data_IF_243516884257
#
_entry.id   IF_243516884257
#
_cell.length_a   1.000
_cell.length_b   1.000
_cell.length_c   1.000
_cell.angle_alpha   90.00
_cell.angle_beta   90.00
_cell.angle_gamma   90.00
#
_symmetry.space_group_name_H-M   'P 1'
#
loop_
_entity.id
_entity.type
_entity.pdbx_description
1 polymer ?
#
# COMPACT_ATOMS: atom_id res chain seq x y z
N UNK A 1 -37.08 0.98 -18.18
CA UNK A 1 -35.85 1.38 -18.43
C UNK A 1 -35.61 2.26 -17.24
N UNK A 2 -34.73 2.33 -16.03
CA UNK A 2 -34.31 3.20 -15.44
C UNK A 2 -32.40 3.18 -15.38
N UNK A 3 -31.86 4.25 -15.35
CA UNK A 3 -30.73 3.99 -15.91
C UNK A 3 -29.47 3.86 -14.78
N UNK A 4 -30.03 3.88 -13.82
CA UNK A 4 -29.55 4.27 -12.19
C UNK A 4 -28.60 2.87 -11.28
N UNK A 5 -28.65 1.82 -11.73
CA UNK A 5 -27.84 1.44 -11.10
C UNK A 5 -26.63 0.71 -11.53
N UNK A 6 -26.13 1.02 -13.48
CA UNK A 6 -24.87 1.24 -13.34
C UNK A 6 -23.90 2.10 -13.30
N UNK A 7 -24.08 3.17 -12.67
CA UNK A 7 -23.24 4.18 -12.15
C UNK A 7 -22.88 4.03 -10.67
N UNK A 8 -23.10 2.88 -10.23
CA UNK A 8 -22.48 2.81 -8.82
C UNK A 8 -21.29 1.98 -8.50
N UNK A 9 -21.95 0.71 -9.54
CA UNK A 9 -20.75 -0.44 -9.87
C UNK A 9 -19.47 -0.03 -10.48
N UNK A 10 -19.96 0.91 -11.17
CA UNK A 10 -18.37 1.54 -12.28
C UNK A 10 -17.79 2.39 -11.33
N UNK A 11 -18.40 3.42 -10.21
CA UNK A 11 -18.08 4.24 -9.67
C UNK A 11 -16.83 3.69 -8.89
N UNK A 12 -17.61 2.62 -8.16
CA UNK A 12 -16.89 1.41 -6.64
C UNK A 12 -15.27 0.54 -7.36
N UNK A 13 -16.13 0.32 -8.94
CA UNK A 13 -14.52 -0.15 -9.38
C UNK A 13 -13.13 0.55 -9.57
N UNK A 14 -13.83 1.96 -9.88
CA UNK A 14 -12.33 2.80 -10.10
C UNK A 14 -11.89 3.01 -8.68
N UNK A 15 -12.44 3.42 -7.77
CA UNK A 15 -12.47 3.41 -6.52
C UNK A 15 -11.31 2.08 -5.74
N UNK A 16 -11.79 0.92 -6.48
CA UNK A 16 -10.95 0.01 -6.39
C UNK A 16 -9.59 0.10 -7.06
N UNK A 17 -9.81 -0.15 -8.29
CA UNK A 17 -8.31 -0.04 -9.25
C UNK A 17 -7.48 1.12 -8.57
N UNK A 18 -8.00 2.59 -8.27
CA UNK A 18 -7.21 3.22 -7.70
C UNK A 18 -6.81 3.09 -6.64
N UNK A 19 -6.98 1.88 -5.81
CA UNK A 19 -6.98 1.94 -4.12
C UNK A 19 -5.85 0.40 -4.92
N UNK A 20 -5.84 -0.46 -5.95
CA UNK A 20 -4.67 -1.27 -6.18
C UNK A 20 -3.33 -0.65 -6.45
N UNK A 21 -3.60 0.84 -7.26
CA UNK A 21 -2.94 1.61 -7.84
C UNK A 21 -1.89 2.76 -6.60
N UNK A 22 -2.12 2.74 -5.71
CA UNK A 22 -2.17 3.58 -4.38
C UNK A 22 -1.29 1.96 -3.37
N UNK A 23 -1.88 1.34 -3.54
CA UNK A 23 -1.23 -0.03 -2.87
C UNK A 23 0.16 -0.12 -3.46
N UNK A 24 -0.07 -0.94 -4.54
CA UNK A 24 1.58 -0.92 -5.80
C UNK A 24 2.45 0.10 -5.24
N UNK A 25 2.20 0.99 -5.76
CA UNK A 25 2.99 2.04 -5.49
C UNK A 25 3.50 2.22 -4.45
N UNK A 26 2.94 2.32 -2.94
CA UNK A 26 3.49 1.90 -1.57
C UNK A 26 4.49 0.76 -1.78
N UNK A 27 3.83 -0.20 -2.13
CA UNK A 27 4.86 -1.47 -1.51
C UNK A 27 6.03 -1.65 -2.84
N UNK A 28 6.20 -0.78 -3.98
CA UNK A 28 7.24 -0.77 -4.62
C UNK A 28 8.18 0.73 -4.06
N UNK A 29 7.14 1.35 -3.88
CA UNK A 29 8.06 2.40 -3.39
C UNK A 29 8.95 2.42 -2.05
N UNK A 30 7.80 1.69 -1.14
CA UNK A 30 8.71 1.18 -0.30
C UNK A 30 10.26 0.83 -0.02
N UNK A 31 9.80 -0.51 -1.03
CA UNK A 31 11.25 -1.40 -1.71
C UNK A 31 12.46 -0.31 -2.13
N UNK A 32 12.08 0.70 -2.62
CA UNK A 32 12.98 1.34 -3.30
C UNK A 32 13.55 2.56 -2.49
N UNK A 33 12.74 2.76 -1.49
CA UNK A 33 13.06 3.89 -0.74
C UNK A 33 13.56 3.49 0.50
N UNK A 34 12.98 2.50 1.43
CA UNK A 34 14.09 2.12 2.30
C UNK A 34 15.33 1.93 2.18
N UNK A 35 16.22 1.41 1.51
CA UNK A 35 17.44 1.21 1.51
C UNK A 35 17.82 2.44 1.29
N UNK A 36 17.44 3.62 0.43
CA UNK A 36 18.16 4.81 0.00
C UNK A 36 18.04 5.77 1.60
N UNK A 37 17.15 5.85 2.62
CA UNK A 37 17.11 6.11 3.49
C UNK A 37 18.14 5.87 4.54
N UNK A 38 18.34 4.31 4.90
CA UNK A 38 19.23 4.14 5.45
C UNK A 38 20.77 4.50 5.00
N UNK A 39 20.84 4.62 3.60
CA UNK A 39 21.98 5.01 3.08
C UNK A 39 22.44 6.29 3.23
N UNK A 40 21.21 7.11 3.12
CA UNK A 40 21.17 8.87 3.65
C UNK A 40 21.51 8.70 4.88
N UNK A 41 21.17 8.42 6.11
CA UNK A 41 20.45 8.44 7.46
C UNK A 41 21.61 7.91 8.34
N UNK A 42 22.47 6.89 8.10
CA UNK A 42 23.23 5.63 8.65
C UNK A 42 24.53 5.51 8.02
N UNK A 43 24.22 6.20 6.42
CA UNK A 43 25.41 6.02 5.47
C UNK A 43 25.93 4.31 5.62
N UNK A 44 24.64 3.35 5.48
CA UNK A 44 25.28 2.21 5.07
C UNK A 44 25.42 1.79 3.65
N UNK A 45 26.13 0.97 3.59
CA UNK A 45 26.62 0.58 2.34
C UNK A 45 25.42 -0.32 1.63
N UNK A 46 25.22 -0.32 0.23
CA UNK A 46 23.92 -0.75 -0.34
C UNK A 46 23.99 -2.02 -0.26
N UNK A 47 24.56 -2.58 -0.16
CA UNK A 47 24.76 -4.05 0.12
C UNK A 47 23.89 -4.51 1.50
N UNK A 48 24.34 -3.93 2.32
CA UNK A 48 23.70 -4.09 3.76
C UNK A 48 22.05 -3.18 3.82
N UNK A 49 22.50 -1.76 3.19
CA UNK A 49 20.72 -1.01 3.25
C UNK A 49 19.78 -2.17 2.55
N UNK A 50 20.02 -3.14 1.63
CA UNK A 50 19.36 -3.98 0.49
C UNK A 50 18.41 -5.23 1.82
N UNK A 51 18.77 -5.44 2.41
CA UNK A 51 18.66 -6.19 3.65
C UNK A 51 17.67 -5.92 4.08
N UNK A 52 17.18 -4.44 4.57
CA UNK A 52 16.12 -4.18 4.93
C UNK A 52 14.58 -4.48 4.05
N UNK A 53 15.11 -4.94 2.52
CA UNK A 53 13.85 -5.51 1.99
C UNK A 53 13.57 -6.73 1.46
N UNK A 54 14.34 -7.38 2.15
CA UNK A 54 14.04 -8.74 2.88
C UNK A 54 13.13 -8.85 3.80
N UNK A 55 13.22 -7.98 5.12
CA UNK A 55 12.29 -7.72 6.59
C UNK A 55 11.09 -7.39 5.27
N UNK A 56 11.29 -6.24 4.64
CA UNK A 56 10.03 -5.78 4.32
C UNK A 56 9.26 -7.26 4.11
N UNK A 57 9.86 -7.91 3.04
CA UNK A 57 8.59 -8.74 2.07
C UNK A 57 8.45 -9.88 3.20
N UNK A 58 9.51 -10.74 4.07
CA UNK A 58 9.24 -11.10 5.15
C UNK A 58 8.16 -10.67 5.97
N UNK A 59 8.31 -9.59 6.33
CA UNK A 59 6.93 -9.22 7.77
C UNK A 59 5.76 -8.99 6.67
N UNK A 60 5.60 -8.79 5.17
CA UNK A 60 3.95 -8.72 4.62
C UNK A 60 3.98 -10.25 3.84
N UNK A 61 4.90 -10.90 4.19
CA UNK A 61 4.53 -12.98 4.11
C UNK A 61 3.27 -13.11 5.29
N UNK A 62 4.29 -13.02 6.72
CA UNK A 62 3.73 -13.12 8.11
C UNK A 62 2.26 -12.05 8.26
N UNK A 63 2.12 -10.58 7.40
CA UNK A 63 0.77 -9.78 7.16
C UNK A 63 -0.18 -10.42 6.35
N UNK A 64 0.14 -11.46 5.53
CA UNK A 64 -0.49 -12.14 4.68
C UNK A 64 -1.47 -13.35 5.30
N UNK A 65 -0.01 -14.05 5.65
CA UNK A 65 -0.64 -15.22 6.37
C UNK A 65 -1.51 -15.06 7.87
N UNK A 66 -0.61 -14.37 8.66
CA UNK A 66 -1.73 -13.45 9.78
C UNK A 66 -3.30 -13.25 9.21
N UNK A 67 -3.37 -12.49 8.45
CA UNK A 67 -4.45 -11.74 8.07
C UNK A 67 -5.39 -12.65 7.49
N UNK A 68 -4.86 -13.89 6.57
CA UNK A 68 -5.67 -14.87 6.06
C UNK A 68 -6.50 -15.41 8.11
N UNK A 69 -5.72 -15.55 8.79
CA UNK A 69 -6.30 -16.05 10.07
C UNK A 69 -7.28 -15.21 11.02
N UNK A 70 -6.94 -14.12 11.16
CA UNK A 70 -7.63 -13.03 11.56
C UNK A 70 -8.76 -12.57 11.16
N UNK A 71 -8.86 -12.26 9.54
CA UNK A 71 -10.37 -12.13 8.78
C UNK A 71 -11.02 -13.09 9.04
N UNK A 72 -10.71 -14.51 9.90
CA UNK A 72 -11.57 -15.45 10.12
C UNK A 72 -12.90 -15.10 11.29
N UNK A 73 -11.91 -13.93 11.95
CA UNK A 73 -12.62 -13.46 13.35
C UNK A 73 -13.27 -11.61 13.60
N UNK A 74 -12.52 -11.23 12.42
CA UNK A 74 -12.40 -9.95 12.41
C UNK A 74 -13.45 -9.50 10.75
N UNK A 75 -13.95 -8.68 10.45
CA UNK A 75 -14.39 -8.28 9.34
C UNK A 75 -13.18 -7.43 8.18
N UNK A 76 -13.42 -8.51 6.94
CA UNK A 76 -12.25 -7.67 6.25
C UNK A 76 -12.01 -5.89 6.26
N UNK A 77 -13.03 -5.11 6.35
CA UNK A 77 -13.20 -4.06 6.49
C UNK A 77 -12.33 -3.22 7.75
N UNK A 78 -12.32 -3.71 9.00
CA UNK A 78 -11.62 -3.90 10.01
C UNK A 78 -10.09 -4.07 10.23
N UNK A 79 -9.73 -4.98 9.51
CA UNK A 79 -8.46 -5.67 8.82
C UNK A 79 -7.81 -4.18 8.05
N UNK A 80 -8.45 -4.15 7.03
CA UNK A 80 -8.05 -2.75 5.95
C UNK A 80 -7.65 -1.54 6.61
N UNK A 81 -8.54 -1.05 7.41
CA UNK A 81 -8.06 -0.16 8.68
C UNK A 81 -7.11 -0.68 9.44
N UNK A 82 -6.61 -1.29 10.17
CA UNK A 82 -5.67 -1.76 11.26
C UNK A 82 -4.40 -1.81 10.21
N UNK A 83 -4.30 -2.37 8.93
CA UNK A 83 -3.22 -2.90 7.80
C UNK A 83 -3.17 -0.38 7.53
N UNK A 84 -4.18 -0.06 7.45
CA UNK A 84 -3.70 1.48 7.05
C UNK A 84 -3.14 2.01 8.43
N UNK A 85 -3.52 1.97 9.21
CA UNK A 85 -3.22 2.64 10.71
C UNK A 85 -1.71 2.42 10.56
N UNK A 86 -1.29 1.34 10.65
CA UNK A 86 0.00 0.74 10.79
C UNK A 86 0.80 1.23 9.60
N UNK A 87 0.77 1.34 8.38
CA UNK A 87 1.60 2.08 7.53
C UNK A 87 1.33 3.21 7.98
N UNK A 88 0.67 4.17 8.11
CA UNK A 88 0.72 5.44 8.76
C UNK A 88 1.60 5.81 9.56
N UNK A 89 1.51 4.42 10.71
CA UNK A 89 2.81 4.55 11.75
C UNK A 89 3.75 4.51 10.97
N UNK A 90 4.47 3.30 10.23
CA UNK A 90 5.75 3.16 9.40
C UNK A 90 5.75 4.42 8.88
N UNK A 91 4.86 5.53 7.76
CA UNK A 91 5.09 6.24 6.89
C UNK A 91 6.50 7.42 8.21
N UNK A 92 4.89 7.41 9.42
CA UNK A 92 5.49 8.32 10.48
C UNK A 92 7.47 7.62 10.73
N UNK A 93 7.34 6.77 11.28
CA UNK A 93 8.92 6.10 11.65
C UNK A 93 9.56 6.36 10.86
N UNK A 94 9.36 6.20 9.12
CA UNK A 94 10.38 6.50 8.18
C UNK A 94 10.73 7.83 8.17
N UNK A 95 9.79 8.87 8.73
CA UNK A 95 10.07 10.07 8.33
C UNK A 95 10.66 10.54 9.67
N UNK A 96 10.30 10.66 10.61
CA UNK A 96 11.44 11.19 12.04
C UNK A 96 12.19 10.36 12.55
N UNK A 97 12.14 8.44 12.28
CA UNK A 97 13.61 7.71 12.52
C UNK A 97 14.56 7.89 12.30
N UNK A 98 15.86 8.16 13.14
CA UNK A 98 16.78 8.61 12.37
C UNK A 98 17.76 7.03 12.71
N UNK A 99 17.36 6.68 13.59
CA UNK A 99 18.10 5.14 13.80
C UNK A 99 17.80 4.34 13.05
N UNK A 100 18.73 3.27 12.73
CA UNK A 100 18.40 2.22 12.27
C UNK A 100 17.54 0.81 12.67
N UNK A 101 17.31 1.06 13.60
CA UNK A 101 16.43 0.17 14.40
C UNK A 101 14.84 0.71 14.33
N UNK A 102 14.48 1.92 14.39
CA UNK A 102 13.38 2.82 14.19
C UNK A 102 13.07 2.42 12.45
N UNK A 103 14.32 2.58 11.46
CA UNK A 103 13.97 2.41 10.05
C UNK A 103 13.53 1.11 10.08
N UNK A 104 14.03 -0.10 10.53
CA UNK A 104 14.03 -1.47 10.45
C UNK A 104 12.71 -1.94 11.12
N UNK A 105 12.23 -1.69 12.12
CA UNK A 105 11.01 -1.46 12.85
C UNK A 105 9.87 -1.23 11.72
N UNK A 106 10.38 0.07 11.26
CA UNK A 106 9.07 1.01 10.73
C UNK A 106 8.83 0.22 9.38
N UNK A 107 10.03 -0.39 8.56
CA UNK A 107 9.52 -1.36 7.32
C UNK A 107 9.35 -2.29 7.01
N UNK A 108 9.93 -2.93 8.49
CA UNK A 108 9.12 -4.41 8.92
C UNK A 108 7.36 -3.89 9.30
N UNK A 109 6.94 -3.09 9.96
CA UNK A 109 5.82 -2.23 10.16
C UNK A 109 4.80 -2.09 9.09
N UNK A 110 5.37 -1.65 8.14
CA UNK A 110 4.90 -0.86 6.24
C UNK A 110 4.50 -2.43 5.74
N UNK A 111 5.21 -3.17 5.71
CA UNK A 111 5.30 -4.91 5.16
C UNK A 111 4.09 -5.58 6.17
N UNK A 112 4.14 -5.80 6.87
CA UNK A 112 3.17 -6.04 7.50
C UNK A 112 1.76 -5.67 7.17
N UNK A 113 1.55 -4.47 7.38
CA UNK A 113 0.25 -3.57 7.21
C UNK A 113 -0.08 -3.77 5.66
N UNK A 114 1.11 -3.98 4.90
CA UNK A 114 0.30 -3.98 3.52
C UNK A 114 0.34 -5.51 2.97
N UNK A 115 0.51 -6.91 3.62
CA UNK A 115 0.20 -7.81 3.39
C UNK A 115 -1.02 -8.31 2.64
N UNK A 116 -2.39 -7.58 2.93
CA UNK A 116 -3.74 -7.80 2.73
C UNK A 116 -4.48 -6.91 1.63
N UNK A 117 -4.14 -5.25 1.82
CA UNK A 117 -5.19 -4.65 1.37
C UNK A 117 -5.37 -4.50 -0.53
N UNK A 118 -4.18 -5.52 -1.02
CA UNK A 118 -4.62 -6.02 -2.06
C UNK A 118 -5.70 -6.98 -2.36
N UNK A 119 -5.44 -8.32 -1.88
CA UNK A 119 -6.51 -9.12 -1.42
C UNK A 119 -8.12 -8.87 -1.29
N UNK A 120 -8.10 -7.88 -0.31
CA UNK A 120 -9.50 -7.42 0.28
C UNK A 120 -10.25 -6.22 -0.92
N UNK A 121 -9.43 -5.51 -1.32
CA UNK A 121 -10.14 -5.02 -2.81
C UNK A 121 -10.20 -5.51 -4.00
N UNK A 122 -9.14 -6.55 -4.29
CA UNK A 122 -9.42 -7.48 -5.47
C UNK A 122 -11.07 -8.48 -5.51
N UNK A 123 -11.07 -8.57 -4.13
CA UNK A 123 -12.23 -9.72 -3.85
C UNK A 123 -13.06 -8.62 -3.45
N UNK A 124 -13.43 -7.70 -3.15
CA UNK A 124 -14.65 -6.52 -3.12
C UNK A 124 -14.90 -6.09 -4.34
N UNK A 125 -13.88 -5.89 -5.16
CA UNK A 125 -14.13 -5.48 -6.40
C UNK A 125 -14.97 -6.97 -7.55
N UNK A 126 -14.53 -7.74 -7.43
CA UNK A 126 -14.92 -9.08 -8.09
C UNK A 126 -16.43 -9.23 -7.93
N UNK A 127 -16.74 -8.95 -6.12
CA UNK A 127 -18.15 -9.43 -5.57
C UNK A 127 -18.87 -8.16 -6.39
N UNK A 128 -18.46 -7.14 -6.73
CA UNK A 128 -19.48 -5.68 -7.03
C UNK A 128 -19.49 -6.14 -8.27
N UNK A 129 -19.14 -6.57 -9.31
CA UNK A 129 -19.59 -7.05 -10.58
C UNK A 129 -19.30 -8.47 -11.01
N UNK A 130 -20.04 -9.25 -10.51
CA UNK A 130 -19.69 -11.07 -10.82
C UNK A 130 -20.06 -11.04 -11.94
N UNK A 131 -20.73 -10.60 -13.02
CA UNK A 131 -20.93 -11.03 -14.51
C UNK A 131 -19.96 -10.20 -14.92
N UNK A 132 -18.99 -9.70 -14.37
CA UNK A 132 -17.80 -9.36 -15.18
C UNK A 132 -16.01 -9.19 -15.02
N UNK A 133 -16.33 -10.71 -14.05
CA UNK A 133 -14.84 -10.86 -13.24
C UNK A 133 -14.15 -11.03 -14.28
N UNK A 134 -14.13 -10.94 -15.30
CA UNK A 134 -12.65 -11.32 -16.19
C UNK A 134 -12.35 -9.58 -16.00
N UNK A 135 -13.09 -8.95 -17.10
CA UNK A 135 -12.65 -7.21 -16.94
C UNK A 135 -12.52 -6.86 -16.25
N UNK A 136 -13.07 -7.13 -14.49
CA UNK A 136 -12.40 -6.11 -13.87
C UNK A 136 -11.31 -6.70 -13.10
N UNK A 137 -11.00 -8.32 -13.00
CA UNK A 137 -10.00 -8.84 -12.71
C UNK A 137 -8.63 -8.12 -13.52
N UNK A 138 -8.74 -7.92 -15.02
CA UNK A 138 -7.93 -7.42 -15.88
C UNK A 138 -7.52 -6.24 -16.13
N UNK A 139 -8.51 -5.05 -15.08
CA UNK A 139 -8.39 -3.95 -15.35
C UNK A 139 -8.08 -3.83 -13.71
N UNK A 140 -7.76 -4.37 -12.55
CA UNK A 140 -7.28 -4.41 -11.25
C UNK A 140 -5.60 -4.57 -11.69
N UNK A 141 -5.58 -5.95 -12.55
CA UNK A 141 -4.14 -6.31 -12.98
C UNK A 141 -3.52 -5.07 -13.02
N UNK A 142 -4.36 -4.42 -14.26
CA UNK A 142 -3.52 -3.26 -14.55
C UNK A 142 -2.87 -1.91 -14.12
N UNK A 143 -3.40 -2.00 -13.13
CA UNK A 143 -3.44 -1.03 -11.59
C UNK A 143 -1.90 -1.47 -11.15
N UNK A 144 -1.42 -2.35 -11.55
CA UNK A 144 0.08 -2.81 -10.83
C UNK A 144 1.22 -1.74 -11.40
N UNK A 145 0.54 -1.15 -12.74
CA UNK A 145 1.06 -0.36 -13.20
C UNK A 145 1.53 0.91 -12.15
N UNK A 146 1.26 1.12 -11.27
CA UNK A 146 1.33 1.99 -9.97
C UNK A 146 2.68 1.95 -9.51
N UNK A 147 3.18 1.00 -9.43
CA UNK A 147 4.61 0.44 -8.81
C UNK A 147 5.38 1.22 -9.89
N UNK A 148 5.23 1.84 -10.76
CA UNK A 148 6.12 2.69 -11.72
C UNK A 148 5.96 3.99 -11.41
N UNK A 149 4.91 4.64 -11.57
CA UNK A 149 4.41 6.22 -11.46
C UNK A 149 4.73 6.35 -10.17
N UNK A 150 4.25 5.74 -8.66
CA UNK A 150 4.74 5.86 -7.57
C UNK A 150 6.42 6.35 -7.61
N UNK A 151 7.14 5.14 -7.69
CA UNK A 151 8.70 5.29 -7.45
C UNK A 151 9.64 6.62 -8.14
N UNK A 152 8.62 6.64 -9.28
CA UNK A 152 9.00 7.87 -10.40
C UNK A 152 8.62 9.41 -10.02
N UNK A 153 7.76 9.26 -9.40
CA UNK A 153 7.07 10.35 -8.44
C UNK A 153 8.04 10.88 -7.21
N UNK A 154 8.41 9.41 -6.39
CA UNK A 154 8.77 9.85 -5.40
C UNK A 154 10.41 9.76 -5.51
N UNK A 155 10.89 9.78 -6.81
CA UNK A 155 12.20 10.22 -7.71
C UNK A 155 12.24 11.60 -7.82
N UNK A 156 11.59 12.13 -8.56
CA UNK A 156 11.76 13.40 -8.02
C UNK A 156 11.07 14.16 -7.18
N UNK A 157 10.72 13.79 -6.31
CA UNK A 157 10.63 14.40 -4.80
C UNK A 157 11.45 14.17 -4.12
N UNK A 158 12.38 13.24 -4.12
CA UNK A 158 13.61 12.82 -3.49
C UNK A 158 14.63 13.22 -4.21
N UNK A 159 14.74 13.67 -5.32
CA UNK A 159 15.80 14.82 -5.86
C UNK A 159 15.82 16.44 -5.12
N UNK A 160 14.36 16.82 -5.10
CA UNK A 160 13.94 18.03 -4.14
C UNK A 160 13.96 18.12 -3.00
N UNK A 161 13.77 17.46 -1.91
CA UNK A 161 13.93 17.47 -1.01
C UNK A 161 13.81 16.29 -0.27
N UNK A 162 15.14 15.73 -0.41
CA UNK A 162 15.57 14.31 -0.24
C UNK A 162 14.68 12.84 0.35
N UNK A 163 15.07 11.82 0.98
CA UNK A 163 13.97 10.87 0.93
C UNK A 163 13.09 11.17 1.81
N UNK A 164 12.31 12.52 2.61
CA UNK A 164 11.83 12.60 3.04
C UNK A 164 10.66 12.80 2.15
N UNK A 165 10.78 13.60 0.93
CA UNK A 165 10.17 13.67 -0.20
C UNK A 165 9.45 12.64 -0.99
N UNK A 166 9.92 11.44 -0.87
CA UNK A 166 9.57 9.91 -0.83
C UNK A 166 8.47 9.31 -0.04
N UNK A 167 8.82 9.24 0.92
CA UNK A 167 7.79 9.17 2.21
C UNK A 167 6.82 10.35 2.22
N UNK A 168 6.66 11.51 1.82
CA UNK A 168 5.58 12.34 1.76
C UNK A 168 4.68 11.86 0.43
N UNK A 169 5.17 11.45 -0.75
CA UNK A 169 4.38 10.93 -1.83
C UNK A 169 3.71 9.35 -1.49
N UNK A 170 4.62 8.72 -0.75
CA UNK A 170 4.30 7.20 -0.28
C UNK A 170 2.61 7.41 0.63
N UNK A 171 2.76 8.78 1.39
CA UNK A 171 2.03 9.09 2.50
C UNK A 171 0.27 9.46 1.54
N UNK A 172 0.78 10.01 0.53
CA UNK A 172 -0.48 10.14 -0.15
C UNK A 172 -1.12 9.25 -0.73
N UNK A 173 -0.31 8.25 -0.87
CA UNK A 173 -0.89 6.76 -1.38
C UNK A 173 -1.77 6.21 0.08
N UNK A 174 -1.39 6.09 0.90
CA UNK A 174 -1.97 5.43 2.23
C UNK A 174 -3.18 6.82 2.47
N UNK A 175 -3.12 7.67 2.60
CA UNK A 175 -4.30 8.94 2.94
C UNK A 175 -5.42 8.45 1.88
N UNK A 176 -4.87 7.97 0.44
CA UNK A 176 -5.94 7.67 -0.31
C UNK A 176 -6.73 6.36 -0.19
N UNK A 177 -5.91 5.09 0.31
CA UNK A 177 -5.98 3.78 1.23
C UNK A 177 -7.41 4.31 2.33
N UNK A 178 -7.19 5.28 3.44
CA UNK A 178 -7.57 5.63 4.54
C UNK A 178 -9.31 6.18 3.86
N UNK A 179 -9.00 7.11 2.95
CA UNK A 179 -10.23 7.33 2.47
C UNK A 179 -11.22 6.71 1.59
N UNK A 180 -10.41 5.51 0.55
CA UNK A 180 -11.44 4.74 0.19
C UNK A 180 -12.01 3.81 1.24
N UNK A 181 -11.30 3.42 2.73
CA UNK A 181 -11.99 2.80 3.50
C UNK A 181 -13.49 3.86 4.29
N UNK A 182 -12.90 4.96 4.28
CA UNK A 182 -13.98 6.06 4.48
C UNK A 182 -14.85 5.95 3.86
N UNK A 183 -15.21 5.91 2.10
CA UNK A 183 -16.48 5.96 0.95
C UNK A 183 -16.71 4.34 0.99
N UNK A 184 -16.14 3.16 1.09
CA UNK A 184 -16.45 2.06 1.30
C UNK A 184 -17.58 1.77 2.51
N UNK A 185 -17.02 2.90 3.47
CA UNK A 185 -18.04 2.13 4.44
C UNK A 185 -19.31 2.89 4.63
N UNK A 186 -20.06 3.47 3.63
CA UNK A 186 -20.94 4.23 2.71
C UNK A 186 -21.70 3.39 1.90
N UNK A 187 -21.22 2.11 1.37
CA UNK A 187 -21.58 1.69 -0.22
C UNK A 187 -22.01 0.35 0.46
#
# INVERSE_FOLDING_TARGET
>A
HSPSGETEGGGFILLCFLAIICHVGIDVGTSVTAPKILMERVGMSLDDAAFVCTIYFIAKAIGSFSGSFIMKFLKDWTFLLLSVLLMVLAALGLIFGHDTATIYASVALMGFGNGNPFSIVFARALQAAPEKKNEVSGLLIMGIFGGTIFPLLMGFASDAIGQVGAVLVMSVGILYLLGYWLQGRKV
#
